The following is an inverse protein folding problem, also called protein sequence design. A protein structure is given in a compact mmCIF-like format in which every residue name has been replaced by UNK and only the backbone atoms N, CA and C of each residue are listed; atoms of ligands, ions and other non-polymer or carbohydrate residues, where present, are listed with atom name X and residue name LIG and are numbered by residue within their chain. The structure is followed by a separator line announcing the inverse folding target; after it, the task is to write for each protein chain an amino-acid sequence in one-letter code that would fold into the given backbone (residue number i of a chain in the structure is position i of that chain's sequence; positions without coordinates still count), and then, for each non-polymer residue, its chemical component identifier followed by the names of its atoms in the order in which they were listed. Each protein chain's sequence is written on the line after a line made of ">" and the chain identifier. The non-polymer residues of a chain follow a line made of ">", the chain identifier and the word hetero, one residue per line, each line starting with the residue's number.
data_IF_348762792343
#
_entry.id   IF_348762792343
#
_cell.length_a   1.000
_cell.length_b   1.000
_cell.length_c   1.000
_cell.angle_alpha   90.00
_cell.angle_beta   90.00
_cell.angle_gamma   90.00
#
_symmetry.space_group_name_H-M   'P 1'
#
loop_
_entity.id
_entity.type
_entity.pdbx_description
1 polymer ?
#
# COMPACT_ATOMS: atom_id res chain seq x y z
N UNK A 1 -24.49 -6.02 6.65
CA UNK A 1 -24.89 -4.89 6.79
C UNK A 1 -23.56 -4.31 7.40
N UNK A 2 -22.57 -3.94 6.20
CA UNK A 2 -21.09 -2.94 6.93
C UNK A 2 -21.99 -1.78 6.06
N UNK A 3 -21.56 -0.63 6.80
CA UNK A 3 -21.95 0.51 6.82
C UNK A 3 -20.92 1.32 5.62
N UNK A 4 -21.24 1.37 4.72
CA UNK A 4 -20.11 1.46 3.88
C UNK A 4 -19.19 2.65 3.86
N UNK A 5 -19.63 3.82 4.73
CA UNK A 5 -19.34 5.29 5.13
C UNK A 5 -18.24 5.15 5.50
N UNK A 6 -17.58 4.26 6.26
CA UNK A 6 -16.07 4.12 7.09
C UNK A 6 -15.30 3.73 6.48
N UNK A 7 -15.24 2.78 4.98
CA UNK A 7 -13.93 2.06 4.78
C UNK A 7 -12.78 2.70 3.69
N UNK A 8 -13.10 3.74 3.58
CA UNK A 8 -12.39 4.09 2.51
C UNK A 8 -11.85 6.30 2.88
N UNK A 9 -12.54 6.92 3.58
CA UNK A 9 -11.95 8.05 4.38
C UNK A 9 -10.87 8.35 5.09
N UNK A 10 -10.12 7.08 5.27
CA UNK A 10 -8.70 6.90 5.68
C UNK A 10 -7.70 7.87 4.84
N UNK A 11 -7.73 7.90 3.70
CA UNK A 11 -6.58 8.35 3.30
C UNK A 11 -6.23 10.20 3.25
N UNK A 12 -7.38 10.92 2.86
CA UNK A 12 -7.45 12.29 2.97
C UNK A 12 -7.60 12.60 4.51
N UNK A 13 -8.46 11.82 5.37
CA UNK A 13 -8.60 11.99 6.86
C UNK A 13 -7.33 11.83 7.59
N UNK A 14 -6.20 11.04 7.22
CA UNK A 14 -4.85 10.69 8.16
C UNK A 14 -4.16 11.60 8.47
N UNK A 15 -4.10 12.39 7.18
CA UNK A 15 -3.13 13.57 7.12
C UNK A 15 -4.13 14.77 7.73
N UNK A 16 -5.11 15.08 7.48
CA UNK A 16 -5.88 16.29 8.48
C UNK A 16 -5.61 15.62 10.26
N UNK A 17 -6.07 14.66 10.36
CA UNK A 17 -5.57 13.90 12.09
C UNK A 17 -4.81 14.49 12.52
N UNK A 18 -3.27 13.79 11.59
CA UNK A 18 -2.37 13.74 12.34
C UNK A 18 -2.32 15.23 12.66
N UNK A 19 -2.00 16.31 11.20
CA UNK A 19 -2.00 17.69 11.93
C UNK A 19 -2.86 18.20 12.72
N UNK A 20 -4.34 17.68 13.18
CA UNK A 20 -5.19 17.80 14.26
C UNK A 20 -4.71 17.92 15.51
N UNK A 21 -4.05 16.64 15.53
CA UNK A 21 -3.76 15.94 16.80
C UNK A 21 -2.56 16.41 17.15
N UNK A 22 -1.16 17.18 16.24
CA UNK A 22 -0.04 17.17 16.27
C UNK A 22 -0.13 18.67 17.07
N UNK A 23 -1.40 19.74 16.74
CA UNK A 23 -1.71 20.94 16.52
C UNK A 23 -2.35 21.10 17.95
N UNK A 24 -3.60 19.99 18.50
CA UNK A 24 -3.54 19.72 19.71
C UNK A 24 -2.78 19.66 20.64
N UNK A 25 -1.87 18.44 20.10
CA UNK A 25 -0.31 18.13 21.06
C UNK A 25 0.64 19.52 21.60
N UNK A 26 0.81 20.19 21.00
CA UNK A 26 1.43 21.53 20.88
C UNK A 26 0.68 22.75 21.43
N UNK A 27 -0.63 22.55 21.84
CA UNK A 27 -1.47 23.44 22.34
C UNK A 27 -1.57 23.80 23.74
N UNK A 28 -0.48 22.84 24.64
CA UNK A 28 -0.94 23.16 26.18
C UNK A 28 -1.26 24.43 26.45
N UNK A 29 -2.49 24.83 26.38
CA UNK A 29 -3.49 25.23 27.54
C UNK A 29 -4.26 26.17 27.01
N UNK A 30 -4.16 25.97 25.65
CA UNK A 30 -5.54 26.98 24.57
C UNK A 30 -6.37 25.78 24.81
N UNK A 31 -7.91 26.58 24.85
CA UNK A 31 -8.82 25.91 25.08
C UNK A 31 -9.20 25.09 23.78
N UNK A 32 -9.57 23.71 23.63
CA UNK A 32 -10.01 22.78 22.91
C UNK A 32 -10.10 23.49 20.88
N UNK A 33 -9.10 23.39 19.98
CA UNK A 33 -9.45 24.03 19.07
C UNK A 33 -10.67 22.70 18.46
N UNK A 34 -11.90 23.60 18.89
CA UNK A 34 -13.02 22.79 17.93
C UNK A 34 -12.97 23.54 16.57
N UNK A 35 -13.30 22.77 15.50
CA UNK A 35 -13.56 23.17 14.34
C UNK A 35 -12.51 24.08 13.47
N UNK A 36 -11.04 24.08 13.98
CA UNK A 36 -10.39 24.86 12.63
C UNK A 36 -10.24 24.09 11.76
N UNK A 37 -10.69 24.82 10.51
CA UNK A 37 -10.91 24.51 9.18
C UNK A 37 -8.87 24.78 8.57
N UNK A 38 -8.02 24.15 8.99
CA UNK A 38 -6.52 24.15 8.52
C UNK A 38 -6.97 24.08 6.92
N UNK A 39 -6.72 25.02 6.12
CA UNK A 39 -6.50 24.71 4.32
C UNK A 39 -5.89 23.70 4.25
N UNK A 40 -6.07 22.47 4.31
CA UNK A 40 -5.16 21.45 3.75
C UNK A 40 -5.15 20.58 2.57
N UNK A 41 -5.19 20.98 1.34
CA UNK A 41 -4.85 19.99 0.22
C UNK A 41 -4.24 19.14 -0.27
N UNK A 42 -4.76 17.93 -0.30
CA UNK A 42 -3.76 16.63 -0.67
C UNK A 42 -3.76 16.73 -2.36
N UNK A 43 -2.35 17.04 -2.51
CA UNK A 43 -1.95 16.59 -4.14
C UNK A 43 -2.43 15.07 -4.49
N UNK A 44 -2.79 14.36 -3.77
CA UNK A 44 -2.92 12.96 -4.08
C UNK A 44 -4.47 13.14 -5.34
N UNK A 45 -3.81 12.95 -6.55
CA UNK A 45 -5.30 12.40 -7.01
C UNK A 45 -5.06 11.07 -7.84
N UNK A 46 -4.79 10.31 -7.37
CA UNK A 46 -4.63 8.93 -7.68
C UNK A 46 -6.15 8.27 -7.94
N UNK A 47 -6.60 7.33 -8.66
CA UNK A 47 -7.91 7.10 -8.60
C UNK A 47 -8.01 6.02 -6.88
N UNK A 48 -9.32 5.84 -6.51
CA UNK A 48 -9.54 5.20 -5.39
C UNK A 48 -9.69 3.76 -6.18
N UNK A 49 -9.72 3.01 -5.43
CA UNK A 49 -10.17 1.22 -6.07
C UNK A 49 -11.41 0.74 -5.37
N UNK A 50 -12.30 0.82 -6.28
CA UNK A 50 -13.81 -0.08 -6.41
C UNK A 50 -13.71 -0.41 -5.34
N UNK A 51 -14.37 0.02 -4.07
CA UNK A 51 -14.84 -0.80 -2.76
C UNK A 51 -15.05 -2.41 -3.07
N UNK A 52 -16.05 -2.45 -3.79
CA UNK A 52 -17.02 -4.19 -3.80
C UNK A 52 -15.57 -4.75 -4.68
N UNK A 53 -14.62 -4.40 -5.15
CA UNK A 53 -13.18 -5.26 -5.67
C UNK A 53 -12.78 -5.24 -4.43
N UNK A 54 -12.53 -4.42 -3.66
CA UNK A 54 -11.51 -4.40 -2.32
C UNK A 54 -12.04 -5.56 -1.00
N UNK A 55 -13.39 -5.62 -1.06
CA UNK A 55 -14.02 -6.13 -0.36
C UNK A 55 -14.09 -7.36 -0.42
N UNK A 56 -14.37 -7.99 -2.20
CA UNK A 56 -13.56 -9.22 -2.74
C UNK A 56 -12.49 -10.04 -2.42
N UNK A 57 -11.80 -8.91 -2.97
CA UNK A 57 -10.50 -9.28 -2.64
C UNK A 57 -9.46 -9.70 -0.71
N UNK A 58 -10.14 -8.49 -0.25
CA UNK A 58 -10.49 -8.96 1.34
C UNK A 58 -10.70 -10.39 1.62
N UNK A 59 -12.15 -10.51 1.12
CA UNK A 59 -12.17 -11.66 1.47
C UNK A 59 -11.74 -12.95 0.91
N UNK A 60 -11.14 -13.35 -0.38
CA UNK A 60 -10.17 -14.21 -0.79
C UNK A 60 -9.28 -14.09 -0.08
N UNK A 61 -8.31 -13.16 0.67
CA UNK A 61 -6.79 -13.24 1.80
C UNK A 61 -7.93 -14.15 2.82
N UNK A 62 -8.65 -13.57 3.74
CA UNK A 62 -9.15 -13.90 4.89
C UNK A 62 -9.66 -15.25 4.95
N UNK A 63 -10.45 -15.93 3.79
CA UNK A 63 -10.82 -17.99 3.51
C UNK A 63 -10.19 -17.95 2.86
N UNK A 64 -8.56 -17.68 2.70
CA UNK A 64 -7.50 -18.28 1.99
C UNK A 64 -8.44 -18.91 0.88
N UNK A 65 -8.81 -18.08 -0.10
CA UNK A 65 -9.35 -18.90 -1.24
C UNK A 65 -8.63 -18.13 -2.76
N UNK A 66 -8.77 -18.79 -3.86
CA UNK A 66 -8.34 -18.32 -5.02
C UNK A 66 -9.13 -17.38 -5.26
N UNK A 67 -8.93 -16.46 -6.11
CA UNK A 67 -9.92 -15.55 -7.09
C UNK A 67 -9.85 -15.74 -8.29
N UNK A 68 -10.53 -15.44 -9.03
CA UNK A 68 -10.62 -14.92 -10.52
C UNK A 68 -10.73 -13.50 -10.78
N UNK A 69 -10.26 -12.63 -11.53
CA UNK A 69 -10.10 -11.41 -12.15
C UNK A 69 -9.58 -11.04 -13.61
N UNK A 70 -10.36 -9.77 -13.86
CA UNK A 70 -10.29 -9.05 -14.99
C UNK A 70 -9.12 -7.72 -14.89
N UNK A 71 -7.56 -8.17 -15.30
CA UNK A 71 -7.00 -7.38 -14.92
C UNK A 71 -6.13 -6.31 -15.73
N UNK A 72 -6.41 -5.06 -16.11
CA UNK A 72 -5.70 -4.36 -16.79
C UNK A 72 -4.21 -4.17 -16.53
N UNK A 73 -3.09 -4.80 -17.39
CA UNK A 73 -1.77 -4.55 -17.49
C UNK A 73 -1.56 -3.36 -18.08
N UNK A 74 -0.09 -3.22 -18.04
CA UNK A 74 0.09 -1.61 -19.10
C UNK A 74 1.03 -2.42 -20.01
N UNK A 75 1.62 -3.71 -19.74
CA UNK A 75 2.16 -4.23 -21.36
C UNK A 75 1.25 -4.96 -22.28
N UNK A 76 0.40 -5.95 -21.28
CA UNK A 76 -0.63 -7.29 -22.15
C UNK A 76 -1.87 -6.95 -21.96
N UNK A 77 -2.62 -5.27 -21.80
CA UNK A 77 -3.86 -4.84 -22.03
C UNK A 77 -4.88 -5.79 -20.33
N UNK A 78 -6.10 -5.70 -21.18
CA UNK A 78 -6.91 -6.26 -20.17
C UNK A 78 -7.03 -8.25 -19.91
N UNK A 79 -7.43 -8.99 -19.60
CA UNK A 79 -7.19 -10.08 -19.28
C UNK A 79 -7.86 -11.04 -17.88
N UNK A 80 -7.55 -12.15 -18.42
CA UNK A 80 -8.68 -12.72 -17.17
C UNK A 80 -7.22 -13.29 -16.70
N UNK A 81 -7.48 -13.25 -15.45
CA UNK A 81 -6.07 -14.00 -14.16
C UNK A 81 -6.88 -14.90 -13.31
N UNK A 82 -5.99 -15.45 -12.80
CA UNK A 82 -6.22 -16.41 -11.12
C UNK A 82 -5.38 -16.11 -10.31
N UNK A 83 -5.80 -15.60 -9.15
CA UNK A 83 -4.30 -15.11 -8.41
C UNK A 83 -5.10 -15.74 -7.06
N UNK A 84 -3.77 -16.02 -6.44
CA UNK A 84 -4.38 -16.56 -4.99
C UNK A 84 -3.54 -15.12 -3.87
N UNK A 85 -4.45 -14.20 -3.54
CA UNK A 85 -4.29 -13.60 -3.03
C UNK A 85 -3.48 -13.78 -1.19
N UNK A 86 -2.79 -13.12 -0.44
CA UNK A 86 -2.97 -13.00 0.63
C UNK A 86 -2.32 -11.89 1.24
N UNK A 87 -1.64 -11.02 0.78
CA UNK A 87 -1.49 -9.26 1.24
C UNK A 87 -2.26 -8.23 0.23
N UNK A 88 -2.10 -7.24 1.13
CA UNK A 88 -2.22 -5.77 0.76
C UNK A 88 -1.35 -5.02 0.81
N UNK A 89 -0.37 -4.03 -0.06
CA UNK A 89 0.23 -3.70 0.44
C UNK A 89 0.34 -1.95 0.19
N UNK A 90 0.37 -1.11 0.79
CA UNK A 90 0.25 0.10 0.50
C UNK A 90 1.84 0.87 0.23
N UNK A 91 2.15 1.34 -0.83
CA UNK A 91 2.92 1.81 -0.86
C UNK A 91 3.59 3.36 -1.12
N UNK A 92 2.52 3.84 -0.58
CA UNK A 92 2.12 5.86 -0.76
C UNK A 92 1.42 6.28 -1.64
N UNK A 93 1.28 5.90 -2.90
CA UNK A 93 0.48 5.94 -4.40
C UNK A 93 -0.63 5.44 -4.78
N UNK A 94 -0.35 4.02 -4.27
CA UNK A 94 -1.36 3.06 -4.98
C UNK A 94 -1.22 1.74 -4.00
N UNK A 95 -2.40 1.01 -3.55
CA UNK A 95 -2.91 0.01 -3.36
C UNK A 95 -2.37 -0.94 -4.35
N UNK A 96 -1.54 -2.69 -3.40
CA UNK A 96 -1.51 -3.55 -4.54
C UNK A 96 -2.21 -4.29 -3.51
N UNK A 97 -2.31 -5.81 -4.41
CA UNK A 97 -2.91 -7.05 -3.62
C UNK A 97 -1.40 -8.22 -4.13
N UNK A 98 -0.61 -8.72 -3.06
CA UNK A 98 0.51 -9.44 -3.45
C UNK A 98 -0.39 -11.09 -3.93
N UNK A 99 0.09 -11.69 -4.59
CA UNK A 99 -0.74 -12.64 -4.82
C UNK A 99 -0.01 -13.91 -5.85
N UNK A 100 -0.48 -14.52 -6.01
CA UNK A 100 0.50 -15.90 -6.81
C UNK A 100 -0.93 -15.96 -8.30
N UNK A 101 0.22 -15.74 -9.44
CA UNK A 101 -0.55 -15.65 -10.36
C UNK A 101 -0.26 -17.18 -10.98
N UNK A 102 -1.50 -17.82 -10.75
CA UNK A 102 -1.45 -18.89 -11.75
C UNK A 102 -0.90 -19.08 -13.35
N UNK A 103 -1.07 -17.91 -14.11
CA UNK A 103 -0.45 -17.64 -15.69
C UNK A 103 0.64 -17.39 -15.65
N UNK A 104 1.57 -16.63 -14.70
CA UNK A 104 3.11 -16.92 -14.43
C UNK A 104 3.69 -17.60 -13.65
N UNK A 105 2.91 -18.26 -13.19
CA UNK A 105 3.46 -19.18 -12.13
C UNK A 105 4.75 -18.48 -10.72
N UNK A 106 3.83 -17.59 -9.89
CA UNK A 106 5.03 -16.73 -9.55
C UNK A 106 4.36 -15.29 -8.58
N UNK A 107 4.75 -15.26 -7.34
CA UNK A 107 4.23 -14.27 -7.37
C UNK A 107 4.39 -13.05 -7.47
N UNK A 108 3.42 -12.08 -7.39
CA UNK A 108 3.85 -11.02 -7.71
C UNK A 108 2.37 -9.62 -7.17
N UNK A 109 2.51 -8.52 -7.59
CA UNK A 109 1.62 -7.45 -6.74
C UNK A 109 0.63 -7.01 -8.30
N UNK A 110 -0.31 -6.55 -8.11
CA UNK A 110 -1.40 -6.13 -8.87
C UNK A 110 -2.05 -5.22 -8.13
N UNK A 111 -1.89 -3.87 -8.78
CA UNK A 111 -2.42 -2.52 -8.64
C UNK A 111 -4.24 -2.71 -8.79
N UNK A 112 -4.70 -2.64 -7.29
CA UNK A 112 -6.29 -2.67 -6.99
C UNK A 112 -6.96 -1.70 -8.04
N UNK A 113 -6.71 -1.03 -8.65
CA UNK A 113 -7.42 -0.35 -9.60
C UNK A 113 -7.39 -0.51 -10.76
N UNK A 114 -6.68 -1.47 -10.78
CA UNK A 114 -6.91 -2.48 -12.25
C UNK A 114 -7.54 -3.57 -12.52
N UNK A 115 -8.21 -3.77 -11.04
CA UNK A 115 -8.67 -5.23 -11.06
C UNK A 115 -10.17 -5.07 -11.35
N UNK A 116 -11.17 -5.89 -12.28
CA UNK A 116 -12.06 -6.20 -11.83
C UNK A 116 -13.07 -6.78 -11.58
N UNK A 117 -14.21 -7.27 -11.56
CA UNK A 117 -14.72 -8.33 -12.03
C UNK A 117 -14.23 -9.65 -11.12
N UNK A 118 -14.36 -9.55 -9.88
CA UNK A 118 -13.62 -10.34 -8.79
C UNK A 118 -14.74 -11.64 -8.79
N UNK A 119 -14.56 -12.36 -8.84
CA UNK A 119 -15.05 -13.53 -8.00
C UNK A 119 -14.28 -14.86 -7.55
N UNK A 120 -14.28 -15.28 -6.22
CA UNK A 120 -13.85 -16.05 -5.08
C UNK A 120 -14.05 -17.31 -5.83
N UNK A 121 -12.98 -17.99 -5.40
CA UNK A 121 -13.23 -19.83 -5.87
C UNK A 121 -12.55 -20.48 -4.87
N UNK A 122 -12.19 -21.86 -5.19
CA UNK A 122 -11.87 -22.75 -4.40
C UNK A 122 -10.54 -22.57 -3.67
N UNK A 123 -10.56 -23.74 -2.98
CA UNK A 123 -8.98 -23.44 -1.96
C UNK A 123 -7.76 -23.54 -3.09
N UNK A 124 -6.79 -22.40 -2.49
CA UNK A 124 -5.17 -22.81 -3.70
C UNK A 124 -4.72 -24.36 -3.18
N UNK A 125 -3.83 -24.23 -4.06
CA UNK A 125 -2.91 -25.36 -3.69
C UNK A 125 -1.72 -25.02 -2.84
N UNK A 126 -1.06 -25.77 -2.48
CA UNK A 126 -0.13 -25.81 -1.30
C UNK A 126 0.60 -24.72 -1.24
N UNK A 127 1.71 -24.86 -3.31
CA UNK A 127 2.82 -24.15 -3.27
C UNK A 127 2.37 -22.60 -3.75
N UNK A 128 0.74 -22.42 -4.03
CA UNK A 128 0.35 -21.10 -4.17
C UNK A 128 0.10 -19.97 -2.49
N UNK A 129 0.18 -20.53 -1.69
CA UNK A 129 -0.02 -20.19 -0.46
C UNK A 129 1.47 -19.47 -0.11
N UNK A 130 1.24 -18.14 1.14
CA UNK A 130 1.68 -17.40 1.64
C UNK A 130 3.63 -17.78 1.71
N UNK A 131 3.51 -19.47 2.20
CA UNK A 131 4.09 -19.74 3.23
C UNK A 131 5.49 -20.23 2.35
N UNK A 132 4.64 -19.75 0.96
CA UNK A 132 5.65 -20.07 -0.15
C UNK A 132 6.67 -19.19 -1.06
N UNK A 133 6.04 -17.57 -0.71
CA UNK A 133 6.39 -16.54 -1.39
C UNK A 133 7.52 -16.08 -0.42
N UNK A 134 9.20 -16.59 -1.10
CA UNK A 134 9.99 -15.95 -0.37
C UNK A 134 10.26 -14.73 -0.18
N UNK A 135 10.40 -13.65 -1.30
CA UNK A 135 10.05 -12.59 -1.59
C UNK A 135 9.06 -11.86 -0.07
N UNK A 136 8.24 -12.39 -0.11
CA UNK A 136 7.69 -12.01 1.24
C UNK A 136 8.57 -12.38 2.39
N UNK A 137 8.54 -13.57 2.87
CA UNK A 137 9.19 -13.85 3.72
C UNK A 137 10.23 -13.65 4.14
N UNK A 138 11.43 -13.00 3.34
CA UNK A 138 12.42 -12.63 3.52
C UNK A 138 12.35 -11.01 3.82
N UNK A 139 13.19 -10.75 4.86
CA UNK A 139 13.47 -9.27 5.39
C UNK A 139 15.34 -9.08 5.07
N UNK A 140 15.31 -8.07 4.32
CA UNK A 140 16.70 -7.46 3.86
C UNK A 140 16.23 -6.06 4.66
N UNK A 141 17.84 -5.34 5.41
CA UNK A 141 18.47 -4.51 5.48
C UNK A 141 18.59 -3.75 3.89
N UNK A 142 17.89 -2.46 4.50
CA UNK A 142 18.37 -1.35 3.19
C UNK A 142 18.95 -0.12 4.11
N UNK A 143 19.63 0.52 3.19
CA UNK A 143 20.43 1.53 3.48
C UNK A 143 20.21 2.71 2.79
N UNK A 144 19.47 3.78 2.84
CA UNK A 144 18.83 5.13 2.01
C UNK A 144 20.01 5.82 2.27
N UNK A 145 20.60 6.30 1.31
CA UNK A 145 21.56 8.32 1.44
C UNK A 145 21.24 8.87 0.36
N UNK A 146 21.42 9.97 0.62
CA UNK A 146 21.00 11.49 -0.66
C UNK A 146 21.99 11.35 -1.42
N UNK A 147 21.40 10.95 -3.15
CA UNK A 147 21.75 10.80 -3.89
C UNK A 147 23.33 11.79 -4.04
N UNK A 148 24.76 10.70 -4.20
CA UNK A 148 26.20 11.91 -4.15
C UNK A 148 26.06 12.89 -5.39
N UNK A 149 25.81 12.69 -6.33
CA UNK A 149 25.67 14.01 -7.52
C UNK A 149 24.45 14.61 -7.70
N UNK A 150 23.59 14.28 -7.01
CA UNK A 150 22.46 15.36 -7.63
C UNK A 150 21.74 15.81 -6.78
N UNK A 151 22.29 15.76 -5.01
CA UNK A 151 21.34 16.75 -4.02
C UNK A 151 22.81 17.26 -3.83
N UNK A 152 22.65 19.07 -3.92
CA UNK A 152 23.24 19.46 -3.43
C UNK A 152 24.21 19.71 -2.43
N UNK A 153 22.64 20.22 -1.27
CA UNK A 153 22.61 20.08 -0.12
C UNK A 153 21.66 18.93 0.65
N UNK A 154 22.48 17.33 0.77
CA UNK A 154 22.20 16.16 1.90
C UNK A 154 21.05 16.96 2.92
N UNK A 155 21.79 17.50 3.55
CA UNK A 155 20.93 17.83 5.20
C UNK A 155 19.20 18.00 4.44
N UNK A 156 18.89 18.60 3.81
CA UNK A 156 17.69 18.90 3.42
C UNK A 156 16.81 17.54 3.42
N UNK A 157 17.53 16.42 2.67
CA UNK A 157 16.88 15.29 2.72
C UNK A 157 17.15 14.09 3.73
N UNK A 158 18.38 14.45 4.45
CA UNK A 158 18.40 13.64 5.83
C UNK A 158 17.18 14.30 6.91
N UNK A 159 16.68 15.54 6.99
CA UNK A 159 16.08 16.32 7.68
C UNK A 159 14.33 15.50 7.45
N UNK A 160 14.05 15.51 5.94
CA UNK A 160 13.04 15.11 5.45
C UNK A 160 12.73 13.94 5.61
N UNK A 161 13.72 12.89 5.74
CA UNK A 161 13.73 11.67 6.25
C UNK A 161 14.46 10.92 7.67
N UNK A 162 14.56 12.02 8.17
CA UNK A 162 15.28 11.69 9.74
C UNK A 162 16.12 10.68 9.76
N UNK A 163 17.01 11.42 9.34
CA UNK A 163 17.97 10.17 8.62
C UNK A 163 19.01 10.23 9.79
N UNK A 164 19.57 9.18 10.04
CA UNK A 164 20.85 9.82 11.18
C UNK A 164 21.98 9.36 10.74
N UNK A 165 23.60 10.21 10.69
CA UNK A 165 24.55 10.48 10.47
C UNK A 165 24.44 10.47 8.41
N UNK A 166 23.21 10.70 8.12
CA UNK A 166 23.19 10.92 6.43
C UNK A 166 22.42 9.74 5.90
N UNK A 167 22.20 8.64 6.69
CA UNK A 167 21.67 7.13 6.68
C UNK A 167 19.92 6.58 7.47
N UNK A 168 19.30 6.24 5.71
CA UNK A 168 17.88 6.13 6.73
C UNK A 168 18.36 4.28 6.75
N UNK A 169 18.39 3.76 7.97
CA UNK A 169 18.31 2.01 8.00
C UNK A 169 17.20 1.24 7.89
N UNK A 170 16.68 0.89 7.39
CA UNK A 170 15.50 -0.06 7.40
C UNK A 170 15.74 -1.52 6.80
N UNK A 171 14.45 -2.22 7.87
CA UNK A 171 14.17 -3.52 7.78
C UNK A 171 13.08 -3.88 6.80
N UNK A 172 13.01 -4.29 5.56
CA UNK A 172 11.81 -4.58 5.00
C UNK A 172 12.10 -6.14 4.01
N UNK A 173 10.92 -6.17 3.79
CA UNK A 173 10.23 -7.54 3.33
C UNK A 173 10.96 -7.34 1.27
N UNK A 174 11.48 -8.33 1.50
CA UNK A 174 12.40 -8.48 0.11
C UNK A 174 11.57 -7.70 -1.34
N UNK A 175 10.28 -8.44 -1.29
CA UNK A 175 8.93 -8.02 -2.25
C UNK A 175 8.77 -6.60 -2.15
N UNK A 176 8.79 -5.39 -0.84
CA UNK A 176 8.55 -4.62 -0.78
C UNK A 176 9.68 -3.45 -1.21
N UNK A 177 11.00 -3.86 -1.11
CA UNK A 177 12.22 -3.07 -1.61
C UNK A 177 12.04 -1.84 -2.60
N UNK A 178 11.79 -2.48 -4.21
CA UNK A 178 11.35 -2.11 -5.31
C UNK A 178 10.68 -0.56 -5.07
N UNK A 179 9.70 -0.46 -3.75
CA UNK A 179 8.72 0.75 -3.67
C UNK A 179 9.50 1.69 -2.98
N UNK A 180 10.53 1.42 -2.44
CA UNK A 180 11.51 2.45 -1.74
C UNK A 180 12.65 3.15 -2.26
N UNK A 181 12.60 3.19 -3.67
CA UNK A 181 13.95 2.87 -5.10
C UNK A 181 12.80 3.67 -5.98
#
# INVERSE_FOLDING_TARGET
>A
YFQTENFFPVFEHDAKRTLVKLANDISDGFDAIGDVHFPVESASSLNVPDIFVVAKVVQAIVNKKAMSVIYTSLSSGSGARELVPHSIVDNGQRWHVRAFDRKSQSFRDFVLTRISKVTVKAEPDAHECVEHDEEWGRLIPLEIVPHPKNIKYPTAIELDYAMEEGVLKLEVRAAMAGYLL
#
